data_IF_075005861158
#
_entry.id   IF_075005861158
#
_cell.length_a   1.000
_cell.length_b   1.000
_cell.length_c   1.000
_cell.angle_alpha   90.00
_cell.angle_beta   90.00
_cell.angle_gamma   90.00
#
_symmetry.space_group_name_H-M   'P 1'
#
loop_
_entity.id
_entity.type
_entity.pdbx_description
1 polymer ?
#
# COMPACT_ATOMS: atom_id res chain seq x y z
N UNK A 1 -8.21 29.40 2.93
CA UNK A 1 -8.49 29.01 1.29
C UNK A 1 -8.15 27.06 1.53
N UNK A 2 -9.21 26.25 1.31
CA UNK A 2 -8.92 24.85 1.48
C UNK A 2 -7.97 24.29 0.24
N UNK A 3 -7.62 23.42 0.80
CA UNK A 3 -6.73 22.19 0.22
C UNK A 3 -7.54 21.36 -1.00
N UNK A 4 -7.20 21.07 -2.08
CA UNK A 4 -7.78 20.45 -3.01
C UNK A 4 -8.10 19.60 -3.08
N UNK A 5 -8.61 18.32 -3.14
CA UNK A 5 -8.86 17.18 -3.07
C UNK A 5 -8.90 15.92 -4.29
N UNK A 6 -7.46 15.45 -4.44
CA UNK A 6 -7.79 15.04 -6.02
C UNK A 6 -7.54 13.02 -5.33
N UNK A 7 -8.13 12.30 -6.16
CA UNK A 7 -8.28 10.76 -6.05
C UNK A 7 -7.24 10.25 -7.45
N UNK A 8 -6.67 8.73 -7.04
CA UNK A 8 -6.38 8.08 -8.37
C UNK A 8 -7.59 6.68 -7.78
N UNK A 9 -7.86 5.88 -8.77
CA UNK A 9 -8.60 5.10 -8.95
C UNK A 9 -8.09 4.15 -10.25
N UNK A 10 -7.56 2.99 -9.69
CA UNK A 10 -7.87 1.28 -11.08
C UNK A 10 -9.11 1.56 -11.64
N UNK A 11 -10.10 1.68 -10.91
CA UNK A 11 -11.29 1.36 -11.53
C UNK A 11 -11.71 -0.01 -11.47
N UNK A 12 -11.50 -1.04 -10.77
CA UNK A 12 -12.01 -1.45 -9.65
C UNK A 12 -13.42 -2.22 -9.30
N UNK A 13 -13.86 -3.24 -9.33
CA UNK A 13 -15.17 -3.30 -8.98
C UNK A 13 -15.18 -2.97 -6.75
N UNK A 14 -14.35 -3.50 -6.71
CA UNK A 14 -14.28 -3.17 -5.48
C UNK A 14 -14.24 -1.65 -4.57
N UNK A 15 -13.11 -0.98 -5.31
CA UNK A 15 -13.49 0.89 -5.31
C UNK A 15 -15.02 0.95 -5.59
N UNK A 16 -15.68 1.18 -6.77
CA UNK A 16 -16.65 1.23 -6.68
C UNK A 16 -17.49 0.92 -5.95
N UNK A 17 -18.29 -0.30 -5.55
CA UNK A 17 -18.79 -0.70 -4.55
C UNK A 17 -19.27 -0.64 -3.16
N UNK A 18 -17.64 -0.27 -3.09
CA UNK A 18 -17.21 0.33 -1.59
C UNK A 18 -16.81 1.58 -1.05
N UNK A 19 -17.17 2.88 -2.40
CA UNK A 19 -16.81 4.29 -2.58
C UNK A 19 -15.76 4.28 -2.19
N UNK A 20 -14.91 4.07 -2.53
CA UNK A 20 -13.50 4.12 -1.69
C UNK A 20 -12.30 4.35 -3.29
N UNK A 21 -11.07 5.13 -3.19
CA UNK A 21 -9.97 5.37 -4.27
C UNK A 21 -9.05 4.46 -3.80
N UNK A 22 -8.48 4.47 -4.95
CA UNK A 22 -6.87 4.02 -4.75
C UNK A 22 -6.08 4.42 -3.73
N UNK A 23 -6.23 6.14 -3.81
CA UNK A 23 -5.34 6.96 -2.97
C UNK A 23 -6.08 7.95 -3.25
N UNK A 24 -5.40 8.81 -1.91
CA UNK A 24 -6.46 10.70 -1.90
C UNK A 24 -5.35 11.22 -1.57
N UNK A 25 -5.71 12.32 -2.45
CA UNK A 25 -4.36 13.49 -1.29
C UNK A 25 -5.31 14.72 -1.39
N UNK A 26 -4.93 15.18 0.34
CA UNK A 26 -5.12 16.60 0.24
C UNK A 26 -4.42 17.16 0.86
N UNK A 27 -3.84 18.44 0.27
CA UNK A 27 -2.80 19.92 0.59
C UNK A 27 -1.68 18.42 0.30
N UNK A 28 -0.79 18.42 1.35
CA UNK A 28 0.52 17.54 1.15
C UNK A 28 0.24 16.58 1.20
N UNK A 29 -0.72 15.59 1.95
CA UNK A 29 -1.02 14.68 2.61
C UNK A 29 -1.78 13.68 1.15
N UNK A 30 -1.16 12.16 1.34
CA UNK A 30 -1.51 11.22 0.84
C UNK A 30 -1.50 10.02 1.20
N UNK A 31 -3.19 9.53 1.51
CA UNK A 31 -3.80 8.27 1.82
C UNK A 31 -3.41 7.21 1.03
N UNK A 32 -2.86 5.74 1.22
CA UNK A 32 -3.15 4.88 0.04
C UNK A 32 -3.78 3.71 0.68
N UNK A 33 -5.13 3.49 -0.08
CA UNK A 33 -6.09 2.50 0.69
C UNK A 33 -5.36 0.85 1.03
N UNK A 34 -5.66 -0.06 1.89
CA UNK A 34 -5.28 -1.16 1.56
C UNK A 34 -4.95 -1.93 0.50
N UNK A 35 -3.66 -2.25 -0.19
CA UNK A 35 -3.34 -2.88 -1.75
C UNK A 35 -2.61 -3.98 -1.54
N UNK A 36 -3.94 -5.30 -1.34
CA UNK A 36 -3.21 -6.56 -2.16
C UNK A 36 -2.07 -6.68 -3.61
N UNK A 37 -1.70 -7.92 -3.16
CA UNK A 37 -0.63 -8.16 -4.26
C UNK A 37 -1.65 -9.14 -5.16
N UNK A 38 -2.43 -8.03 -6.17
CA UNK A 38 -3.46 -8.70 -7.06
C UNK A 38 -3.10 -7.75 -8.71
N UNK A 39 -3.14 -8.70 -9.92
CA UNK A 39 -2.82 -8.89 -10.84
C UNK A 39 -3.98 -9.03 -11.79
N UNK A 40 -4.07 -8.72 -13.27
CA UNK A 40 -5.06 -8.85 -13.86
C UNK A 40 -5.95 -10.28 -13.59
N UNK A 41 -4.42 -11.25 -14.04
CA UNK A 41 -4.98 -12.50 -13.92
C UNK A 41 -5.43 -13.45 -12.51
N UNK A 42 -5.08 -12.43 -11.17
CA UNK A 42 -5.94 -12.69 -10.05
C UNK A 42 -4.50 -12.44 -9.00
N UNK A 43 -4.30 -13.46 -7.75
CA UNK A 43 -3.62 -13.32 -6.56
C UNK A 43 -2.20 -13.48 -7.37
N UNK A 44 -1.23 -12.46 -7.36
CA UNK A 44 0.29 -12.21 -7.59
C UNK A 44 0.79 -13.18 -6.38
N UNK A 45 1.53 -14.22 -6.81
CA UNK A 45 2.69 -15.47 -5.97
C UNK A 45 1.92 -16.08 -4.88
N UNK A 46 1.24 -16.78 -5.15
CA UNK A 46 0.68 -17.63 -3.73
C UNK A 46 1.57 -18.50 -3.16
N UNK A 47 0.99 -18.36 -2.00
CA UNK A 47 2.12 -18.96 -1.23
C UNK A 47 3.44 -18.65 -0.47
N UNK A 48 3.85 -17.28 -1.22
CA UNK A 48 5.20 -16.52 -1.09
C UNK A 48 4.94 -15.04 -0.48
N UNK A 49 5.22 -14.88 0.56
CA UNK A 49 5.04 -13.75 1.88
C UNK A 49 5.90 -13.08 1.35
N UNK A 50 7.09 -13.02 1.15
CA UNK A 50 8.05 -12.18 0.48
C UNK A 50 7.72 -11.31 -1.26
N UNK A 51 7.29 -12.09 -1.97
CA UNK A 51 6.98 -11.61 -3.47
C UNK A 51 5.41 -10.81 -3.38
N UNK A 52 4.60 -11.41 -2.55
CA UNK A 52 3.42 -10.83 -2.19
C UNK A 52 3.67 -9.20 -1.73
N UNK A 53 3.87 -9.07 -0.20
CA UNK A 53 4.58 -7.98 0.03
C UNK A 53 5.51 -7.20 -0.89
N UNK A 54 6.55 -7.83 -1.29
CA UNK A 54 6.71 -6.30 -2.46
C UNK A 54 5.95 -6.00 -3.98
N UNK A 55 5.07 -6.85 -4.29
CA UNK A 55 4.04 -6.52 -5.15
C UNK A 55 2.95 -5.59 -4.53
N UNK A 56 2.65 -6.08 -3.04
CA UNK A 56 1.73 -4.76 -2.76
C UNK A 56 2.40 -3.39 -2.45
N UNK A 57 3.41 -3.42 -1.93
CA UNK A 57 4.43 -2.37 -1.68
C UNK A 57 4.57 -1.14 -2.96
N UNK A 58 5.12 -2.09 -4.36
CA UNK A 58 5.35 -1.54 -5.49
C UNK A 58 3.91 -0.86 -6.17
N UNK A 59 2.67 -1.41 -6.06
CA UNK A 59 0.91 -1.15 -6.20
C UNK A 59 0.67 -0.09 -5.36
N UNK A 60 1.36 0.41 -4.05
CA UNK A 60 0.92 1.21 -3.66
C UNK A 60 1.67 2.51 -3.70
N UNK A 61 3.25 2.30 -4.04
CA UNK A 61 4.09 2.88 -4.22
C UNK A 61 3.72 4.13 -5.75
N UNK A 62 2.76 2.85 -6.39
CA UNK A 62 2.48 3.47 -8.00
C UNK A 62 1.17 4.72 -8.07
N UNK A 63 0.39 3.86 -6.79
CA UNK A 63 -0.72 4.85 -6.08
C UNK A 63 -0.85 6.16 -5.86
N UNK A 64 0.48 6.22 -4.69
CA UNK A 64 0.82 7.49 -4.04
C UNK A 64 1.43 8.24 -5.39
N UNK A 65 2.27 7.96 -6.43
CA UNK A 65 3.05 8.36 -7.24
C UNK A 65 2.53 9.28 -8.40
N UNK A 66 1.30 8.37 -8.42
CA UNK A 66 0.35 9.29 -9.27
C UNK A 66 -0.43 10.25 -8.71
N UNK A 67 -0.05 10.68 -7.53
CA UNK A 67 -0.74 11.81 -6.87
C UNK A 67 0.63 12.94 -6.47
N UNK A 68 1.56 12.12 -6.79
CA UNK A 68 2.61 13.31 -6.32
C UNK A 68 3.92 13.11 -5.55
N UNK A 69 3.60 11.61 -4.63
CA UNK A 69 4.34 11.09 -3.68
C UNK A 69 5.28 10.22 -4.02
N UNK A 70 6.91 10.57 -3.88
CA UNK A 70 7.33 9.23 -3.65
C UNK A 70 7.86 8.67 -2.83
N UNK A 71 8.77 7.57 -2.76
CA UNK A 71 9.03 6.65 -1.65
C UNK A 71 9.88 7.41 -0.62
N UNK A 72 10.75 8.40 -1.05
CA UNK A 72 11.30 9.47 0.71
C UNK A 72 9.81 10.32 1.38
N UNK A 73 8.98 9.80 0.55
CA UNK A 73 7.56 11.10 1.18
C UNK A 73 7.10 10.45 2.33
N UNK A 74 6.59 8.84 2.06
CA UNK A 74 6.11 8.05 3.34
C UNK A 74 6.51 7.88 4.73
N UNK A 75 5.88 8.31 5.31
CA UNK A 75 6.02 8.64 6.92
C UNK A 75 5.14 7.23 7.77
N UNK A 76 4.45 6.92 6.80
CA UNK A 76 3.65 5.42 7.98
C UNK A 76 3.02 4.88 6.73
N UNK A 77 3.57 3.67 7.65
CA UNK A 77 3.12 2.13 6.46
C UNK A 77 2.31 1.46 7.82
N UNK A 78 1.46 0.35 6.87
CA UNK A 78 0.93 -0.84 7.64
C UNK A 78 0.80 -2.17 6.98
N UNK A 79 2.01 -3.09 7.38
CA UNK A 79 1.62 -4.85 7.00
C UNK A 79 0.39 -5.26 7.46
N UNK A 80 -0.65 -5.74 6.92
CA UNK A 80 -1.65 -6.65 7.46
C UNK A 80 -1.62 -8.26 7.06
N UNK A 81 -1.33 -8.72 8.04
CA UNK A 81 -0.83 -10.51 7.42
C UNK A 81 -2.22 -11.38 7.74
N UNK A 82 -2.34 -12.20 6.40
CA UNK A 82 -3.27 -13.88 7.15
C UNK A 82 -2.64 -14.34 7.73
N UNK A 83 -3.57 -15.08 8.10
CA UNK A 83 -2.94 -16.66 8.50
C UNK A 83 -2.22 -17.50 7.79
N UNK A 84 -0.97 -17.87 8.23
CA UNK A 84 -0.32 -18.65 6.78
C UNK A 84 1.13 -17.56 6.30
N UNK A 85 0.40 -16.43 6.47
CA UNK A 85 1.85 -15.82 6.27
C UNK A 85 2.84 -15.93 7.17
N UNK A 86 4.24 -15.44 6.24
CA UNK A 86 5.15 -15.98 7.15
C UNK A 86 5.83 -14.64 7.31
N UNK A 87 5.58 -13.74 8.31
CA UNK A 87 5.81 -12.46 8.64
C UNK A 87 7.32 -11.75 8.70
N UNK A 88 8.54 -13.29 8.95
CA UNK A 88 9.99 -12.31 9.03
C UNK A 88 9.75 -12.21 7.61
N UNK A 89 9.19 -12.76 6.04
CA UNK A 89 9.66 -12.47 4.82
C UNK A 89 8.75 -11.35 4.68
N UNK A 90 7.61 -11.01 5.32
CA UNK A 90 6.80 -9.86 4.88
C UNK A 90 8.39 -8.46 5.24
N UNK A 91 8.38 -8.64 6.51
CA UNK A 91 9.52 -7.45 7.42
C UNK A 91 10.66 -7.13 6.66
N UNK A 92 11.49 -8.60 5.80
CA UNK A 92 11.97 -8.32 5.05
C UNK A 92 12.16 -7.94 4.28
N UNK A 93 10.79 -7.79 3.17
CA UNK A 93 10.62 -7.21 1.81
C UNK A 93 10.51 -5.62 2.09
N UNK A 94 9.62 -5.33 3.57
CA UNK A 94 9.50 -4.12 3.86
C UNK A 94 10.36 -3.65 3.74
N UNK A 95 11.82 -4.13 4.54
CA UNK A 95 13.17 -3.17 4.52
C UNK A 95 13.62 -2.92 3.88
N UNK A 96 13.67 -3.51 2.97
CA UNK A 96 14.60 -3.60 1.35
C UNK A 96 13.31 -2.41 0.79
N UNK A 97 12.27 -2.34 0.46
CA UNK A 97 11.40 -1.55 -0.06
C UNK A 97 11.77 -0.12 0.74
N UNK A 98 12.08 0.21 1.85
CA UNK A 98 12.30 1.42 2.69
C UNK A 98 13.16 1.77 3.12
N UNK A 99 14.46 1.19 2.57
CA UNK A 99 15.71 1.43 3.32
C UNK A 99 16.24 2.63 3.63
N UNK A 100 16.81 3.31 4.12
CA UNK A 100 16.96 4.79 4.20
C UNK A 100 15.62 5.58 4.26
N UNK A 101 15.15 5.43 4.47
CA UNK A 101 13.36 5.82 4.35
C UNK A 101 13.37 5.94 6.18
N UNK A 102 12.91 4.80 6.32
CA UNK A 102 12.11 4.30 7.80
C UNK A 102 11.46 5.14 8.13
N UNK A 103 9.96 4.66 7.60
CA UNK A 103 8.36 4.86 7.86
C UNK A 103 8.23 4.92 9.53
N UNK A 104 7.55 5.49 10.47
CA UNK A 104 6.63 4.43 11.14
C UNK A 104 5.79 3.46 10.28
N UNK A 105 5.93 2.17 10.97
CA UNK A 105 5.42 0.96 10.82
C UNK A 105 4.67 0.16 12.12
N UNK A 106 3.62 -0.49 11.54
CA UNK A 106 2.46 -1.21 12.29
C UNK A 106 2.57 -2.38 11.25
N UNK A 107 2.56 -3.33 12.35
CA UNK A 107 2.57 -5.01 11.49
C UNK A 107 1.84 -5.64 12.29
N UNK A 108 0.44 -7.02 11.83
CA UNK A 108 -0.14 -7.12 12.20
C UNK A 108 -0.57 -8.38 11.90
N UNK A 109 -1.22 -9.52 11.96
CA UNK A 109 -2.35 -10.87 11.94
C UNK A 109 -3.24 -10.48 12.31
N UNK A 110 -3.97 -10.29 10.76
CA UNK A 110 -5.65 -10.35 10.77
C UNK A 110 -5.99 -11.89 10.55
N UNK A 111 -7.52 -11.26 10.39
CA UNK A 111 -8.38 -12.92 10.48
C UNK A 111 -8.51 -13.32 9.00
N UNK A 112 -8.25 -12.65 8.06
CA UNK A 112 -7.87 -13.23 6.46
C UNK A 112 -7.84 -12.27 5.42
N UNK A 113 -8.04 -12.34 4.28
CA UNK A 113 -8.51 -11.46 3.08
C UNK A 113 -9.37 -12.37 2.50
N UNK A 114 -9.17 -12.20 0.79
CA UNK A 114 -9.92 -12.91 -0.32
C UNK A 114 -8.83 -13.99 -0.34
N UNK A 115 -9.10 -14.73 -1.32
CA UNK A 115 -8.44 -16.40 -1.65
C UNK A 115 -6.76 -15.87 -2.08
N UNK A 116 -6.02 -16.85 -1.41
CA UNK A 116 -4.25 -16.56 -1.84
C UNK A 116 -3.98 -15.24 -1.38
N UNK A 117 -4.06 -14.14 -0.98
CA UNK A 117 -3.98 -12.68 -0.31
C UNK A 117 -3.33 -13.39 1.02
N UNK A 118 -2.13 -13.27 1.13
CA UNK A 118 -1.31 -13.07 2.57
C UNK A 118 -1.06 -11.76 3.35
N UNK A 119 -1.15 -11.34 2.03
CA UNK A 119 -0.76 -9.82 2.87
C UNK A 119 -1.13 -9.06 2.07
N UNK A 120 -1.68 -7.34 2.68
CA UNK A 120 -1.74 -6.22 2.37
C UNK A 120 -1.13 -5.21 3.11
N UNK A 121 -0.93 -4.54 1.59
CA UNK A 121 -0.67 -2.97 2.50
C UNK A 121 -1.07 -1.84 2.43
N UNK A 122 -1.00 -0.93 3.35
CA UNK A 122 -1.49 0.67 3.40
C UNK A 122 0.02 1.54 3.41
N UNK A 123 -0.72 2.73 3.31
CA UNK A 123 0.87 3.90 3.48
C UNK A 123 0.15 5.09 3.74
N UNK A 124 0.65 6.04 4.49
CA UNK A 124 0.65 7.74 4.16
C UNK A 124 2.12 8.41 3.87
N UNK A 125 2.23 9.36 3.31
CA UNK A 125 2.72 10.20 2.90
C UNK A 125 2.38 11.48 2.41
N UNK A 126 3.78 12.24 3.24
CA UNK A 126 3.62 13.65 3.19
C UNK A 126 4.64 14.43 2.10
N UNK A 127 3.93 15.04 1.13
CA UNK A 127 4.15 15.76 -0.06
C UNK A 127 5.17 16.63 0.19
N UNK A 128 6.67 16.93 0.16
CA UNK A 128 6.97 18.46 0.33
C UNK A 128 6.73 19.27 -0.63
N UNK A 129 6.15 20.48 -0.08
CA UNK A 129 5.80 21.44 -1.52
C UNK A 129 6.57 22.19 -2.02
N UNK A 130 7.01 22.11 -3.16
CA UNK A 130 8.72 22.69 -3.78
C UNK A 130 8.65 24.17 -2.86
N UNK A 131 9.61 24.65 -2.87
CA UNK A 131 10.01 25.87 -2.38
C UNK A 131 9.20 27.23 -2.78
#
# INVERSE_FOLDING_TARGET
>A
MQATRTTHSDGTVFERDGSYARAVRIGSHVAVSGTAPIGPEGTLHPGDSYRQTSAAITKALDAAAALGAERDDVIRTRLLLAPGAVWEDAVRAHGEAFADVNPANTTYFVAGFIPDVLVEFELDALVSDPA
#
